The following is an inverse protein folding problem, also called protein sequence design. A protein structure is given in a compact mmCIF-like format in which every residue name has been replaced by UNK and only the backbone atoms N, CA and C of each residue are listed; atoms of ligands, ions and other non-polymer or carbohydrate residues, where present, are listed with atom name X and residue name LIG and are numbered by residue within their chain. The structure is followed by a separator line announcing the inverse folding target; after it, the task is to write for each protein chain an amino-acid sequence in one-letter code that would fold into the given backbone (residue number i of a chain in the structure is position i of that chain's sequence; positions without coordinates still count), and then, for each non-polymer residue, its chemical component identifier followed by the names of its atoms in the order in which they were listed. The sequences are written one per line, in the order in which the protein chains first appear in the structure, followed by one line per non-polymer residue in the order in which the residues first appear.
data_IF_380651215048
#
_entry.id   IF_380651215048
#
_cell.length_a   1.000
_cell.length_b   1.000
_cell.length_c   1.000
_cell.angle_alpha   90.00
_cell.angle_beta   90.00
_cell.angle_gamma   90.00
#
_symmetry.space_group_name_H-M   'P 1'
#
loop_
_entity.id
_entity.type
_entity.pdbx_description
1 polymer ?
#
# COMPACT_ATOMS: atom_id res chain seq x y z
N UNK A 1 0.52 16.16 -25.53
CA UNK A 1 1.13 15.72 -24.35
C UNK A 1 1.09 15.33 -23.60
N UNK A 2 1.34 15.38 -23.10
CA UNK A 2 1.21 15.24 -22.10
C UNK A 2 0.62 14.49 -21.56
N UNK A 3 0.05 14.26 -21.90
CA UNK A 3 -0.54 12.93 -21.28
C UNK A 3 0.01 12.37 -20.59
N UNK A 4 0.56 11.78 -20.42
CA UNK A 4 1.40 10.97 -19.40
C UNK A 4 0.96 12.09 -17.75
N UNK A 5 1.51 13.24 -17.70
CA UNK A 5 1.32 13.86 -16.54
C UNK A 5 -0.66 13.90 -16.69
N UNK A 6 -0.93 14.03 -17.76
CA UNK A 6 -2.87 13.41 -17.15
C UNK A 6 -2.70 12.42 -16.80
N UNK A 7 -2.00 11.41 -16.21
CA UNK A 7 -2.76 9.98 -15.91
C UNK A 7 -1.98 9.93 -14.10
N UNK A 8 -1.19 10.76 -13.35
CA UNK A 8 -1.04 10.88 -12.07
C UNK A 8 -2.05 12.23 -11.61
N UNK A 9 -2.61 11.42 -10.71
CA UNK A 9 -3.64 12.15 -9.63
C UNK A 9 -3.46 11.80 -8.46
N UNK A 10 -3.63 12.92 -7.25
CA UNK A 10 -3.39 12.70 -6.11
C UNK A 10 -4.87 12.90 -5.62
N UNK A 11 -5.12 12.00 -4.44
CA UNK A 11 -6.66 11.38 -4.17
C UNK A 11 -6.52 12.26 -2.84
N UNK A 12 -6.68 13.57 -2.37
CA UNK A 12 -6.91 13.86 -0.83
C UNK A 12 -7.79 13.21 -0.15
N UNK A 13 -7.47 12.73 1.18
CA UNK A 13 -8.57 12.64 2.49
C UNK A 13 -8.85 13.59 2.26
N UNK A 14 -10.17 13.40 3.38
CA UNK A 14 -11.21 14.57 3.46
C UNK A 14 -9.93 16.03 4.52
N UNK A 15 -10.75 17.38 4.33
CA UNK A 15 -10.04 18.19 4.97
C UNK A 15 -9.56 18.06 6.56
N UNK A 16 -8.11 17.77 6.88
CA UNK A 16 -7.62 17.86 8.11
C UNK A 16 -7.35 16.60 7.79
N UNK A 17 -6.85 15.45 6.92
CA UNK A 17 -6.29 14.62 6.85
C UNK A 17 -5.47 14.27 5.63
N UNK A 18 -5.60 15.63 5.10
CA UNK A 18 -4.34 15.85 3.57
C UNK A 18 -2.98 15.58 4.66
N UNK A 19 -2.64 15.81 5.51
CA UNK A 19 -1.36 15.65 5.97
C UNK A 19 -0.91 14.41 6.94
N UNK A 20 -1.64 13.48 6.87
CA UNK A 20 -1.38 12.93 7.18
C UNK A 20 -0.90 11.38 6.18
N UNK A 21 -1.53 11.50 5.24
CA UNK A 21 -1.76 10.85 4.10
C UNK A 21 -1.78 11.36 2.82
N UNK A 22 -1.31 10.86 1.57
CA UNK A 22 -2.04 10.77 0.00
C UNK A 22 -2.19 10.01 -0.47
N UNK A 23 -2.68 9.39 -1.42
CA UNK A 23 -3.02 8.59 -2.43
C UNK A 23 -2.67 9.28 -3.83
N UNK A 24 -1.66 8.86 -4.41
CA UNK A 24 -1.31 9.21 -6.23
C UNK A 24 -1.93 8.22 -7.00
N UNK A 25 -3.05 8.12 -7.50
CA UNK A 25 -3.49 7.38 -9.05
C UNK A 25 -2.05 7.93 -10.18
N UNK A 26 -1.44 6.16 -10.25
CA UNK A 26 -0.04 6.07 -11.41
C UNK A 26 -1.13 5.35 -12.25
N UNK A 27 -0.27 5.42 -13.53
CA UNK A 27 -0.77 4.24 -14.34
C UNK A 27 -1.28 2.87 -14.29
N UNK A 28 -0.11 1.91 -13.34
CA UNK A 28 0.04 1.19 -12.72
C UNK A 28 -0.17 0.71 -11.69
N UNK A 29 -0.09 1.45 -10.94
CA UNK A 29 0.05 1.82 -9.20
C UNK A 29 -0.82 2.59 -8.81
N UNK A 30 -1.14 2.69 -7.50
CA UNK A 30 -1.80 3.14 -6.25
C UNK A 30 -0.98 3.63 -5.79
N UNK A 31 -0.13 5.11 -5.08
CA UNK A 31 0.93 5.19 -4.30
C UNK A 31 0.53 6.00 -3.02
N UNK A 32 0.55 5.47 -1.97
CA UNK A 32 -0.31 5.67 -0.48
C UNK A 32 1.45 6.38 -0.30
N UNK A 33 1.18 7.61 0.46
CA UNK A 33 2.48 8.05 1.08
C UNK A 33 1.62 8.54 2.45
N UNK A 34 2.49 7.89 3.67
CA UNK A 34 2.16 8.26 5.20
C UNK A 34 3.16 9.70 5.60
N UNK A 35 2.38 10.23 5.95
CA UNK A 35 3.42 11.39 6.64
C UNK A 35 4.79 10.85 7.57
N UNK A 36 5.60 11.45 7.68
CA UNK A 36 6.53 10.59 9.10
C UNK A 36 6.26 10.65 10.56
N UNK A 37 6.47 9.62 11.28
CA UNK A 37 6.38 9.45 12.77
C UNK A 37 4.76 9.67 13.07
N UNK A 38 4.16 8.93 12.73
CA UNK A 38 2.72 8.68 12.71
C UNK A 38 2.48 7.75 13.35
N UNK A 39 1.00 8.09 14.17
CA UNK A 39 0.38 6.65 14.63
C UNK A 39 -0.46 6.28 14.10
N UNK A 40 -0.58 5.21 13.01
CA UNK A 40 -1.41 4.65 12.37
C UNK A 40 -2.89 4.03 13.55
N UNK A 41 -3.67 5.13 13.14
CA UNK A 41 -5.12 4.60 13.97
C UNK A 41 -6.13 3.73 12.85
N UNK A 42 -6.87 3.03 13.50
CA UNK A 42 -7.92 2.65 12.84
C UNK A 42 -8.53 3.52 11.48
N UNK A 43 -9.04 4.69 12.53
CA UNK A 43 -9.50 5.86 11.77
C UNK A 43 -8.52 6.19 10.28
N UNK A 44 -7.29 6.19 10.22
CA UNK A 44 -6.59 6.53 9.36
C UNK A 44 -6.96 5.06 8.24
N UNK A 45 -6.71 3.49 8.71
CA UNK A 45 -7.30 2.70 7.86
C UNK A 45 -8.46 3.31 6.81
N UNK A 46 -9.27 3.04 7.45
CA UNK A 46 -10.56 3.72 6.59
C UNK A 46 -10.75 4.68 6.14
N UNK A 47 -10.09 5.42 6.65
CA UNK A 47 -10.05 6.30 5.47
C UNK A 47 -8.54 6.37 4.12
N UNK A 48 -7.95 5.85 4.70
CA UNK A 48 -7.49 5.21 3.09
C UNK A 48 -8.38 3.89 2.37
N UNK A 49 -8.93 3.33 2.62
CA UNK A 49 -10.20 2.49 1.85
C UNK A 49 -10.61 2.98 1.57
N UNK A 50 -11.44 4.52 1.78
CA UNK A 50 -12.27 5.66 1.18
C UNK A 50 -11.84 6.08 -0.01
N UNK A 51 -10.38 6.60 0.15
CA UNK A 51 -9.79 7.09 -0.95
C UNK A 51 -9.33 6.00 -2.14
N UNK A 52 -9.29 4.48 -1.56
CA UNK A 52 -8.70 3.47 -2.77
C UNK A 52 -10.37 3.34 -3.49
N UNK A 53 -11.18 3.64 -2.74
CA UNK A 53 -12.28 3.35 -3.51
C UNK A 53 -12.86 4.79 -4.48
N UNK A 54 -12.57 5.96 -4.18
CA UNK A 54 -12.68 7.58 -5.20
C UNK A 54 -11.79 7.16 -6.34
N UNK A 55 -10.67 6.27 -5.75
CA UNK A 55 -9.51 6.51 -7.16
C UNK A 55 -10.10 5.79 -8.18
N UNK A 56 -11.25 4.88 -7.83
CA UNK A 56 -11.94 3.92 -9.02
C UNK A 56 -10.67 3.10 -9.34
N UNK A 57 -9.96 3.05 -8.99
CA UNK A 57 -9.17 2.53 -9.38
C UNK A 57 -8.79 1.49 -8.34
N UNK A 58 -9.36 0.87 -7.31
CA UNK A 58 -9.06 0.18 -6.24
C UNK A 58 -8.59 -1.53 -6.39
N UNK A 59 -8.27 -1.77 -7.78
CA UNK A 59 -7.80 -3.49 -8.00
C UNK A 59 -6.09 -2.79 -8.45
N UNK A 60 -5.76 -1.85 -8.47
CA UNK A 60 -4.31 -1.56 -9.12
C UNK A 60 -3.21 -2.26 -7.43
N UNK A 61 -2.54 -2.90 -8.25
CA UNK A 61 -1.17 -2.84 -6.84
C UNK A 61 -1.10 -1.00 -6.01
N UNK A 62 -0.86 -1.34 -4.66
CA UNK A 62 -0.32 -0.73 -4.01
C UNK A 62 0.89 -0.36 -3.40
N UNK A 63 1.53 0.90 -3.46
CA UNK A 63 2.95 0.92 -3.12
C UNK A 63 2.97 1.97 -1.83
N UNK A 64 2.87 1.34 -0.74
CA UNK A 64 2.53 1.97 0.64
C UNK A 64 4.06 2.55 1.05
N UNK A 65 4.40 3.74 1.64
CA UNK A 65 5.58 4.42 2.03
C UNK A 65 5.63 4.87 3.08
N UNK A 66 5.88 4.60 4.31
CA UNK A 66 5.59 4.91 5.81
C UNK A 66 7.46 5.47 5.76
N UNK A 67 7.55 5.81 6.57
CA UNK A 67 8.82 7.01 7.47
C UNK A 67 8.83 7.12 8.88
N UNK A 68 10.03 6.62 9.41
CA UNK A 68 9.91 7.26 10.70
C UNK A 68 8.47 6.69 11.87
N UNK A 69 7.96 5.37 11.27
CA UNK A 69 6.56 5.38 12.02
C UNK A 69 6.86 5.28 13.45
N UNK A 70 5.74 5.49 14.22
CA UNK A 70 5.47 5.49 15.70
C UNK A 70 5.27 4.29 16.34
N UNK A 71 3.81 3.96 15.79
CA UNK A 71 2.96 2.80 16.07
C UNK A 71 1.95 2.56 14.82
N UNK A 72 1.70 1.11 15.24
CA UNK A 72 0.17 0.91 14.24
C UNK A 72 -0.57 0.66 15.25
N UNK A 73 -1.96 1.11 15.98
CA UNK A 73 -2.72 0.84 16.91
C UNK A 73 -3.31 -0.63 16.47
N UNK A 74 -3.44 -0.97 17.50
CA UNK A 74 -3.95 -2.98 17.61
C UNK A 74 -5.26 -3.25 16.75
N UNK A 75 -6.12 -2.02 16.62
CA UNK A 75 -6.91 -1.95 16.19
C UNK A 75 -6.95 -1.89 14.79
N UNK A 76 -5.85 -1.18 14.24
CA UNK A 76 -5.75 -0.82 13.16
C UNK A 76 -5.25 -1.65 12.24
N UNK A 77 -4.11 -2.49 12.92
CA UNK A 77 -3.26 -3.74 12.49
C UNK A 77 -4.79 -4.51 12.34
N UNK A 78 -5.61 -4.93 12.84
CA UNK A 78 -6.88 -5.90 13.31
C UNK A 78 -7.56 -5.14 11.60
N UNK A 79 -7.93 -4.31 11.28
CA UNK A 79 -8.65 -4.03 10.14
C UNK A 79 -7.69 -3.95 8.34
N UNK A 80 -6.37 -3.90 8.67
CA UNK A 80 -5.19 -4.07 7.96
C UNK A 80 -5.55 -5.88 7.48
N UNK A 81 -5.50 -6.33 8.34
CA UNK A 81 -5.33 -8.02 8.56
C UNK A 81 -7.09 -8.13 8.04
N UNK A 82 -7.96 -7.56 8.42
CA UNK A 82 -9.22 -8.09 7.83
C UNK A 82 -9.44 -7.58 6.62
N UNK A 83 -8.22 -6.95 5.81
CA UNK A 83 -8.93 -6.22 4.14
C UNK A 83 -8.13 -7.25 3.43
N UNK A 84 -9.10 -7.63 2.26
CA UNK A 84 -8.09 -8.04 1.58
C UNK A 84 -8.35 -7.65 -0.10
N UNK A 85 -6.70 -7.31 -0.24
CA UNK A 85 -6.69 -6.62 -1.67
C UNK A 85 -6.57 -7.73 -3.14
N UNK A 86 -6.97 -7.26 -3.98
CA UNK A 86 -7.24 -8.56 -5.61
C UNK A 86 -5.72 -8.29 -6.02
N UNK A 87 -4.75 -7.62 -5.72
CA UNK A 87 -3.38 -7.25 -6.11
C UNK A 87 -2.32 -7.52 -5.05
N UNK A 88 -1.30 -7.00 -5.18
CA UNK A 88 0.25 -6.99 -4.30
C UNK A 88 -0.09 -5.77 -3.90
N UNK A 89 0.74 -5.73 -2.69
CA UNK A 89 0.88 -4.42 -1.53
C UNK A 89 2.30 -4.19 -1.26
N UNK A 90 2.51 -3.54 -1.69
CA UNK A 90 4.25 -3.13 -1.61
C UNK A 90 4.35 -2.54 -0.31
N UNK A 91 4.87 -2.66 0.75
CA UNK A 91 5.17 -1.81 1.91
C UNK A 91 6.77 -0.95 1.52
N UNK A 92 6.99 0.26 1.64
CA UNK A 92 8.44 0.49 1.58
C UNK A 92 8.71 1.23 2.73
N UNK A 93 10.14 0.57 3.46
CA UNK A 93 10.00 1.55 5.04
C UNK A 93 11.58 1.89 5.14
N UNK A 94 11.70 2.85 6.06
CA UNK A 94 13.13 3.39 5.87
C UNK A 94 13.74 2.76 7.05
N UNK A 95 13.52 2.06 7.91
CA UNK A 95 14.60 1.79 8.68
C UNK A 95 13.68 0.43 9.11
N UNK A 96 14.90 0.17 10.23
CA UNK A 96 14.40 -1.26 10.99
C UNK A 96 12.97 -1.53 11.87
N UNK A 97 12.52 -0.08 12.39
CA UNK A 97 11.54 -0.13 13.28
C UNK A 97 10.58 -0.41 12.40
N UNK A 98 10.45 0.36 11.24
CA UNK A 98 9.58 0.33 10.33
C UNK A 98 9.12 -0.75 9.55
N UNK A 99 10.50 -1.79 9.88
CA UNK A 99 10.54 -3.30 9.04
C UNK A 99 9.11 -4.01 10.80
N UNK A 100 9.90 -3.71 11.79
CA UNK A 100 9.32 -4.62 12.83
C UNK A 100 7.59 -4.02 13.00
N UNK A 101 7.48 -3.04 12.86
CA UNK A 101 5.83 -2.56 13.00
C UNK A 101 4.94 -2.83 11.68
N UNK A 102 5.46 -3.08 10.23
CA UNK A 102 4.63 -3.65 9.85
C UNK A 102 4.93 -5.34 9.66
N UNK A 103 5.39 -6.27 10.92
CA UNK A 103 5.69 -7.13 10.08
C UNK A 103 4.91 -8.54 10.68
N UNK A 104 3.34 -7.65 10.83
CA UNK A 104 2.20 -8.10 11.35
C UNK A 104 1.96 -8.73 10.42
N UNK A 105 2.05 -7.72 9.03
CA UNK A 105 1.60 -8.29 7.59
C UNK A 105 1.48 -9.61 6.69
N UNK A 106 2.34 -10.40 7.62
CA UNK A 106 2.79 -11.32 6.70
C UNK A 106 1.51 -12.11 6.96
N UNK A 107 0.79 -12.07 7.94
CA UNK A 107 -0.50 -12.60 8.06
C UNK A 107 -1.68 -12.73 7.69
N UNK A 108 -1.97 -11.23 6.98
CA UNK A 108 -2.58 -10.54 5.92
C UNK A 108 -2.83 -11.85 4.68
N UNK A 109 -4.56 -11.58 4.54
CA UNK A 109 -4.83 -12.48 3.39
C UNK A 109 -4.37 -12.10 2.06
N UNK A 110 -3.79 -10.74 2.14
CA UNK A 110 -3.37 -9.65 0.77
C UNK A 110 -2.02 -10.24 1.06
N UNK A 111 -1.23 -9.92 -0.27
CA UNK A 111 -0.03 -9.96 -0.81
C UNK A 111 0.64 -9.41 0.00
N UNK A 112 1.43 -9.02 0.71
CA UNK A 112 1.77 -7.86 0.94
C UNK A 112 3.73 -8.56 1.64
N UNK A 113 4.39 -7.52 1.14
CA UNK A 113 5.99 -7.56 1.15
C UNK A 113 6.58 -6.40 1.41
N UNK A 114 7.55 -6.22 2.34
CA UNK A 114 8.12 -5.25 2.60
C UNK A 114 9.43 -4.70 2.18
N UNK A 115 9.71 -3.99 1.55
CA UNK A 115 10.91 -3.24 1.22
C UNK A 115 11.58 -2.17 1.67
N UNK A 116 13.02 -1.59 1.53
CA UNK A 116 13.70 -0.40 1.92
C UNK A 116 14.23 0.13 0.56
N UNK A 117 13.67 -0.34 -0.44
CA UNK A 117 13.92 0.69 -2.04
C UNK A 117 12.98 0.31 -2.84
N UNK A 118 12.32 1.80 -3.09
CA UNK A 118 10.80 1.74 -4.11
C UNK A 118 11.14 1.14 -5.30
N UNK A 119 12.07 1.55 -6.11
CA UNK A 119 12.60 0.53 -7.37
C UNK A 119 12.58 -0.81 -7.12
N UNK A 120 12.75 -1.49 -6.55
CA UNK A 120 12.63 -2.88 -5.95
C UNK A 120 11.44 -3.39 -5.83
N UNK A 121 10.62 -2.29 -4.55
CA UNK A 121 9.21 -2.94 -4.46
C UNK A 121 8.32 -2.57 -6.03
N UNK A 122 8.79 -1.70 -6.79
CA UNK A 122 7.73 -1.32 -7.79
C UNK A 122 8.22 -2.55 -8.93
N UNK A 123 9.01 -2.70 -8.88
CA UNK A 123 9.35 -3.83 -9.97
C UNK A 123 8.29 -5.30 -9.44
N UNK A 124 8.56 -5.49 -7.98
CA UNK A 124 7.97 -6.63 -7.70
C UNK A 124 6.04 -6.21 -7.54
N UNK A 125 6.05 -5.12 -7.47
CA UNK A 125 4.44 -4.66 -7.79
C UNK A 125 3.98 -5.48 -9.52
N UNK A 126 4.77 -4.71 -10.27
CA UNK A 126 4.35 -5.12 -11.40
C UNK A 126 4.84 -6.12 -12.21
N UNK A 127 5.71 -7.32 -11.27
CA UNK A 127 5.78 -8.59 -11.73
C UNK A 127 4.37 -9.44 -11.94
N UNK A 128 4.51 -10.19 -13.07
CA UNK A 128 4.03 -10.91 -13.87
C UNK A 128 3.34 -11.92 -12.93
N UNK A 129 2.12 -11.74 -12.47
CA UNK A 129 2.14 -12.51 -11.75
C UNK A 129 0.84 -13.38 -12.18
N UNK A 130 0.41 -13.66 -13.13
CA UNK A 130 -0.46 -14.51 -13.62
C UNK A 130 0.35 -15.63 -14.30
N UNK A 131 1.73 -15.98 -14.67
CA UNK A 131 3.08 -16.03 -15.26
C UNK A 131 3.42 -17.56 -14.31
N UNK A 132 2.98 -16.91 -13.00
CA UNK A 132 3.42 -17.69 -12.15
C UNK A 132 2.31 -19.30 -11.96
N UNK A 133 2.14 -19.29 -12.35
CA UNK A 133 0.95 -20.25 -11.61
C UNK A 133 1.29 -21.12 -12.34
N UNK A 134 1.15 -21.50 -12.52
CA UNK A 134 0.77 -22.06 -11.92
C UNK A 134 1.19 -23.33 -11.78
N UNK A 135 1.61 -23.05 -11.46
CA UNK A 135 1.32 -24.15 -11.36
C UNK A 135 1.87 -25.03 -10.59
N UNK A 136 1.64 -24.61 -10.40
CA UNK A 136 1.72 -25.47 -9.96
C UNK A 136 1.87 -26.79 -9.97
N UNK A 137 1.99 -26.39 -9.92
CA UNK A 137 2.77 -26.56 -10.04
C UNK A 137 2.93 -27.96 -9.00
N UNK A 138 2.70 -27.66 -9.14
CA UNK A 138 2.65 -28.56 -8.43
C UNK A 138 2.63 -29.34 -8.53
N UNK A 139 2.28 -30.24 -8.46
CA UNK A 139 2.06 -30.28 -8.82
C UNK A 139 2.08 -31.18 -8.31
N UNK A 140 2.18 -30.92 -8.97
CA UNK A 140 1.91 -31.46 -8.46
C UNK A 140 2.17 -31.98 -8.85
#
# INVERSE_FOLDING_TARGET
MDTTVGDARTIQAAAGDADRFSLTVLPFVLRLQWAPRLVIDRADIARVGSALVASGRSTLPVLAEVSALKEITWDAREAILGYAHPARIAVVGSDAVDLVLTAFTVRSSSEIRYFTDRDVAVRWLLQEQDAAPPAPRRLQ
#
